data_IF_792820062810
#
_entry.id   IF_792820062810
#
_cell.length_a   1.000
_cell.length_b   1.000
_cell.length_c   1.000
_cell.angle_alpha   90.00
_cell.angle_beta   90.00
_cell.angle_gamma   90.00
#
_symmetry.space_group_name_H-M   'P 1'
#
loop_
_entity.id
_entity.type
_entity.pdbx_description
1 polymer ?
#
# COMPACT_ATOMS: atom_id res chain seq x y z
N UNK A 1 -21.82 61.27 25.37
CA UNK A 1 -23.00 61.19 24.47
C UNK A 1 -23.59 60.01 23.97
N UNK A 2 -24.77 59.72 24.59
CA UNK A 2 -26.07 58.93 23.57
C UNK A 2 -25.45 57.38 22.81
N UNK A 3 -25.92 56.64 23.28
CA UNK A 3 -26.29 55.04 22.99
C UNK A 3 -27.97 55.04 23.03
N UNK A 4 -28.01 54.35 21.74
CA UNK A 4 -29.64 53.97 21.79
C UNK A 4 -29.93 52.95 21.08
N UNK A 5 -29.81 51.68 22.03
CA UNK A 5 -30.41 50.66 21.53
C UNK A 5 -31.35 50.35 21.12
N UNK A 6 -31.69 49.67 19.58
CA UNK A 6 -33.04 48.70 19.02
C UNK A 6 -32.83 47.44 19.96
N UNK A 7 -33.92 46.94 20.00
CA UNK A 7 -34.52 46.03 20.56
C UNK A 7 -35.01 44.67 19.24
N UNK A 8 -34.39 43.95 18.82
CA UNK A 8 -35.12 43.47 17.69
C UNK A 8 -35.73 41.63 18.35
N UNK A 9 -37.03 41.25 17.98
CA UNK A 9 -37.66 40.28 18.29
C UNK A 9 -37.44 39.01 17.85
N UNK A 10 -37.30 37.79 18.52
CA UNK A 10 -37.64 36.84 18.44
C UNK A 10 -38.91 35.74 17.81
N UNK A 11 -38.47 35.71 16.25
CA UNK A 11 -39.31 34.89 16.17
C UNK A 11 -39.64 33.33 15.82
N UNK A 12 -40.11 32.52 16.79
CA UNK A 12 -40.40 31.09 17.11
C UNK A 12 -41.18 30.56 15.71
N UNK A 13 -41.02 29.34 14.97
CA UNK A 13 -40.84 29.01 14.08
C UNK A 13 -42.00 28.16 14.73
N UNK A 14 -43.68 27.66 13.83
CA UNK A 14 -44.17 27.16 13.68
C UNK A 14 -43.87 25.69 13.51
N UNK A 15 -44.69 24.57 14.46
CA UNK A 15 -44.27 23.49 14.46
C UNK A 15 -44.78 22.45 12.87
N UNK A 16 -44.23 21.53 12.03
CA UNK A 16 -44.40 21.22 10.94
C UNK A 16 -45.16 19.82 10.90
N UNK A 17 -46.40 19.60 10.44
CA UNK A 17 -47.30 18.77 10.45
C UNK A 17 -46.82 17.39 9.68
N UNK A 18 -46.85 16.41 10.44
CA UNK A 18 -46.79 14.73 9.79
C UNK A 18 -47.64 14.12 8.57
N UNK A 19 -46.53 14.57 8.02
CA UNK A 19 -47.14 13.43 6.39
C UNK A 19 -47.09 11.86 6.66
N UNK A 20 -48.21 11.32 5.85
CA UNK A 20 -48.49 9.78 6.14
C UNK A 20 -47.42 8.80 5.14
N UNK A 21 -47.27 7.80 5.51
CA UNK A 21 -46.42 7.04 4.65
C UNK A 21 -46.99 6.27 3.40
N UNK A 22 -46.69 6.36 2.13
CA UNK A 22 -46.99 5.87 1.39
C UNK A 22 -46.24 6.72 0.23
N UNK A 23 -45.33 5.82 -0.75
CA UNK A 23 -45.25 6.07 -1.85
C UNK A 23 -43.78 5.14 -2.04
N UNK A 24 -43.64 3.92 -2.36
CA UNK A 24 -42.11 2.89 -3.05
C UNK A 24 -41.78 3.94 -4.27
N UNK A 25 -41.16 4.70 -3.99
CA UNK A 25 -40.19 4.56 -5.68
C UNK A 25 -38.76 3.75 -5.49
N UNK A 26 -38.92 3.38 -6.15
CA UNK A 26 -37.73 1.83 -6.51
C UNK A 26 -36.66 2.48 -6.57
N UNK A 27 -35.61 2.95 -6.48
CA UNK A 27 -34.50 3.61 -7.60
C UNK A 27 -34.04 2.36 -7.97
N UNK A 28 -33.47 2.63 -9.07
CA UNK A 28 -33.03 1.32 -9.99
C UNK A 28 -31.75 1.22 -9.48
N UNK A 29 -31.41 0.18 -9.12
CA UNK A 29 -30.24 -0.53 -8.61
C UNK A 29 -29.11 -0.34 -10.03
N UNK A 30 -28.63 0.36 -9.93
CA UNK A 30 -27.16 1.19 -10.77
C UNK A 30 -26.57 -0.70 -10.50
N UNK A 31 -26.48 -1.88 -11.71
CA UNK A 31 -26.23 -2.94 -11.21
C UNK A 31 -25.16 -3.46 -12.31
N UNK A 32 -24.37 -2.21 -12.56
CA UNK A 32 -23.15 -2.23 -13.28
C UNK A 32 -21.93 -2.06 -12.71
N UNK A 33 -21.10 -1.99 -10.98
CA UNK A 33 -20.24 -2.18 -10.32
C UNK A 33 -20.09 -3.16 -9.49
N UNK A 34 -20.73 -4.69 -9.81
CA UNK A 34 -20.26 -5.61 -8.93
C UNK A 34 -19.47 -6.68 -9.74
N UNK A 35 -19.71 -6.28 -11.33
CA UNK A 35 -18.90 -7.16 -12.03
C UNK A 35 -17.16 -6.96 -12.13
N UNK A 36 -16.64 -6.26 -11.90
CA UNK A 36 -15.02 -6.52 -11.98
C UNK A 36 -14.06 -6.50 -10.81
N UNK A 37 -14.11 -6.68 -9.78
CA UNK A 37 -13.94 -7.11 -8.21
C UNK A 37 -13.09 -8.29 -8.25
N UNK A 38 -12.28 -8.77 -8.66
CA UNK A 38 -11.56 -9.66 -8.38
C UNK A 38 -11.85 -9.96 -7.11
N UNK A 39 -11.63 -11.64 -6.27
CA UNK A 39 -12.01 -11.58 -4.86
C UNK A 39 -10.37 -11.98 -4.68
N UNK A 40 -9.80 -11.60 -3.33
CA UNK A 40 -8.65 -12.41 -3.01
C UNK A 40 -8.52 -13.63 -3.39
N UNK A 41 -9.61 -14.62 -3.31
CA UNK A 41 -9.33 -16.32 -3.48
C UNK A 41 -9.17 -16.29 -5.10
N UNK A 42 -9.29 -15.11 -6.32
CA UNK A 42 -8.58 -14.81 -7.64
C UNK A 42 -7.23 -14.72 -8.25
N UNK A 43 -6.55 -14.40 -7.16
CA UNK A 43 -5.11 -14.03 -7.12
C UNK A 43 -4.22 -15.02 -6.79
N UNK A 44 -2.93 -15.49 -7.77
CA UNK A 44 -2.34 -16.26 -7.13
C UNK A 44 -1.48 -15.82 -5.77
N UNK A 45 -0.49 -16.62 -5.27
CA UNK A 45 -0.15 -16.37 -3.76
C UNK A 45 1.67 -16.52 -3.98
N UNK A 46 1.97 -16.03 -5.50
CA UNK A 46 3.64 -15.92 -5.91
C UNK A 46 3.41 -15.14 -7.18
N UNK A 47 4.09 -14.33 -7.96
CA UNK A 47 4.47 -13.47 -8.28
C UNK A 47 5.53 -13.36 -9.28
N UNK A 48 5.78 -14.24 -10.55
CA UNK A 48 7.47 -13.53 -11.87
C UNK A 48 7.06 -12.33 -11.48
N UNK A 49 8.37 -12.47 -12.28
CA UNK A 49 8.47 -10.66 -13.10
C UNK A 49 7.82 -9.85 -14.09
N UNK A 50 7.33 -10.69 -14.81
CA UNK A 50 6.63 -10.49 -15.83
C UNK A 50 5.20 -10.32 -15.20
N UNK A 51 4.15 -10.79 -13.69
CA UNK A 51 3.46 -10.21 -13.54
C UNK A 51 3.52 -9.33 -12.80
N UNK A 52 4.84 -9.14 -11.96
CA UNK A 52 4.96 -7.25 -11.56
C UNK A 52 5.28 -6.70 -12.20
N UNK A 53 5.51 -6.70 -13.54
CA UNK A 53 5.57 -5.51 -14.68
C UNK A 53 4.46 -5.15 -15.13
N UNK A 54 3.24 -6.27 -15.19
CA UNK A 54 2.28 -6.25 -15.28
C UNK A 54 0.91 -5.17 -14.39
N UNK A 55 0.93 -5.79 -13.16
CA UNK A 55 1.01 -4.16 -12.55
C UNK A 55 1.52 -3.07 -12.60
N UNK A 56 2.68 -3.40 -12.86
CA UNK A 56 3.75 -1.86 -12.81
C UNK A 56 2.83 -0.95 -13.74
N UNK A 57 2.25 -1.36 -14.89
CA UNK A 57 1.74 -0.88 -15.74
C UNK A 57 0.29 -0.81 -15.86
N UNK A 58 -0.18 -1.39 -14.52
CA UNK A 58 -1.65 -0.87 -13.73
C UNK A 58 -2.80 -2.13 -14.54
N UNK A 59 -2.02 -3.39 -15.08
CA UNK A 59 -3.04 -4.31 -15.67
C UNK A 59 -3.37 -5.33 -14.65
N UNK A 60 -2.75 -5.56 -13.43
CA UNK A 60 -2.65 -7.03 -12.54
C UNK A 60 -4.09 -6.47 -11.94
N UNK A 61 -3.95 -5.06 -11.15
CA UNK A 61 -5.73 -4.88 -10.27
C UNK A 61 -6.21 -3.57 -11.20
N UNK A 62 -5.89 -3.42 -12.70
CA UNK A 62 -6.96 -2.46 -12.88
C UNK A 62 -6.53 -0.93 -12.79
N UNK A 63 -7.03 -0.40 -13.72
CA UNK A 63 -6.68 1.62 -14.05
C UNK A 63 -6.76 2.31 -13.10
N UNK A 64 -5.90 3.05 -11.88
CA UNK A 64 -6.44 3.55 -10.41
C UNK A 64 -6.44 2.99 -9.77
N UNK A 65 -5.75 1.72 -9.39
CA UNK A 65 -5.15 0.77 -8.12
C UNK A 65 -3.94 0.63 -7.57
N UNK A 66 -3.91 -0.20 -6.75
CA UNK A 66 -2.54 0.08 -5.99
C UNK A 66 -1.72 -0.78 -7.55
N UNK A 67 -0.62 -0.16 -7.87
CA UNK A 67 0.54 -0.10 -9.18
C UNK A 67 1.91 -0.09 -8.34
N UNK A 68 2.71 -0.90 -9.01
CA UNK A 68 4.18 -1.09 -8.86
C UNK A 68 5.07 -0.02 -9.58
N UNK A 69 6.07 0.63 -9.23
CA UNK A 69 6.52 1.76 -9.72
C UNK A 69 7.51 0.41 -11.52
N UNK A 70 7.89 1.09 -12.40
CA UNK A 70 8.80 0.19 -13.41
C UNK A 70 10.12 0.61 -13.10
N UNK A 71 11.09 -0.49 -13.83
CA UNK A 71 11.87 0.08 -13.30
C UNK A 71 12.81 0.98 -14.23
N UNK A 72 13.80 1.60 -13.57
CA UNK A 72 14.74 1.18 -12.72
C UNK A 72 14.19 1.02 -11.19
N UNK A 73 13.12 1.59 -10.69
CA UNK A 73 12.66 1.99 -9.25
C UNK A 73 11.59 0.60 -8.85
N UNK A 74 11.35 -0.30 -9.69
CA UNK A 74 10.73 -1.67 -9.10
C UNK A 74 12.21 -2.31 -8.62
N UNK A 75 11.87 -2.61 -6.81
CA UNK A 75 13.05 -3.31 -5.94
C UNK A 75 12.87 -4.66 -6.12
N UNK A 76 12.19 -5.24 -6.78
CA UNK A 76 11.61 -6.64 -6.37
C UNK A 76 11.49 -7.48 -8.26
N UNK A 77 12.39 -9.10 -8.38
CA UNK A 77 12.10 -9.43 -9.10
C UNK A 77 11.09 -10.44 -9.34
N UNK A 78 10.72 -10.80 -8.23
CA UNK A 78 9.50 -12.04 -7.58
C UNK A 78 8.93 -11.85 -6.46
N UNK A 79 7.72 -12.04 -6.00
CA UNK A 79 7.05 -12.39 -4.88
C UNK A 79 6.74 -13.58 -4.44
N UNK A 80 7.91 -14.42 -3.63
CA UNK A 80 7.48 -15.82 -3.57
C UNK A 80 6.07 -16.04 -2.85
N UNK A 81 6.04 -15.47 -2.15
CA UNK A 81 4.14 -16.09 -1.09
C UNK A 81 4.09 -14.87 -0.62
N UNK A 82 2.64 -14.52 -0.51
CA UNK A 82 1.71 -13.69 0.10
C UNK A 82 0.53 -14.32 0.44
N UNK A 83 -0.01 -13.41 1.59
CA UNK A 83 -1.38 -14.58 2.46
C UNK A 83 -2.15 -12.91 3.03
N UNK A 84 -3.12 -13.18 3.37
CA UNK A 84 -4.03 -12.41 4.52
C UNK A 84 -4.18 -12.79 5.73
N UNK A 85 -3.41 -13.78 5.51
CA UNK A 85 -3.61 -15.03 7.28
C UNK A 85 -1.91 -15.03 7.36
N UNK A 86 -1.81 -15.41 8.85
CA UNK A 86 -0.47 -16.07 9.16
C UNK A 86 0.91 -14.98 9.19
N UNK A 87 1.83 -15.03 8.88
CA UNK A 87 2.84 -14.49 9.52
C UNK A 87 3.14 -13.78 10.75
N UNK A 88 4.18 -12.70 11.55
CA UNK A 88 4.54 -12.52 12.71
C UNK A 88 3.24 -12.57 13.32
N UNK A 89 2.77 -11.70 12.79
CA UNK A 89 0.88 -11.03 13.80
C UNK A 89 -0.01 -11.71 13.31
N UNK A 90 -0.19 -12.79 12.71
CA UNK A 90 -1.50 -13.56 12.20
C UNK A 90 -2.31 -12.78 11.47
N UNK A 91 -1.59 -11.06 10.72
CA UNK A 91 -2.07 -10.62 9.83
C UNK A 91 -2.68 -10.27 8.52
N UNK A 92 -1.41 -11.47 8.16
CA UNK A 92 -0.70 -11.28 6.52
C UNK A 92 0.45 -11.08 6.02
N UNK A 93 1.09 -11.77 5.48
CA UNK A 93 2.51 -11.59 4.96
C UNK A 93 2.72 -11.14 3.44
N UNK A 94 3.90 -10.64 3.22
CA UNK A 94 4.59 -10.85 2.09
C UNK A 94 6.12 -11.42 1.94
N UNK A 95 6.94 -12.41 1.30
CA UNK A 95 7.75 -12.61 0.90
C UNK A 95 8.41 -12.61 -0.66
N UNK A 96 9.50 -11.85 -1.03
CA UNK A 96 9.87 -11.84 -2.30
C UNK A 96 11.56 -11.31 -2.34
N UNK A 97 11.74 -11.25 -3.32
CA UNK A 97 13.66 -11.51 -3.56
C UNK A 97 13.49 -10.76 -4.74
N UNK A 98 14.64 -9.80 -4.41
CA UNK A 98 15.50 -9.57 -5.35
C UNK A 98 16.87 -9.76 -5.97
N UNK A 99 16.98 -9.75 -6.90
CA UNK A 99 18.21 -10.36 -7.94
C UNK A 99 19.26 -9.07 -7.95
N UNK A 100 20.63 -9.87 -7.21
CA UNK A 100 22.03 -8.58 -6.83
C UNK A 100 22.77 -8.95 -8.04
N UNK A 101 22.76 -7.81 -8.83
CA UNK A 101 24.27 -8.06 -10.44
C UNK A 101 24.83 -6.83 -9.96
N UNK A 102 25.94 -6.87 -10.32
CA UNK A 102 27.34 -5.78 -10.32
C UNK A 102 26.45 -4.64 -11.08
N UNK A 103 25.93 -5.03 -12.42
CA UNK A 103 25.34 -3.89 -13.15
C UNK A 103 23.91 -2.90 -12.83
N UNK A 104 23.63 -3.27 -11.57
CA UNK A 104 22.61 -2.55 -11.22
C UNK A 104 22.50 -1.16 -11.12
N UNK A 105 21.96 -0.34 -11.46
CA UNK A 105 21.76 1.34 -12.00
C UNK A 105 22.67 2.31 -10.84
N UNK A 106 22.45 1.55 -9.69
CA UNK A 106 22.49 2.15 -8.56
C UNK A 106 23.98 2.06 -7.71
N UNK A 107 24.71 1.06 -8.41
CA UNK A 107 26.31 0.77 -8.11
C UNK A 107 26.74 1.80 -9.15
N UNK A 108 26.48 2.24 -9.72
CA UNK A 108 27.38 3.17 -10.82
C UNK A 108 27.41 4.44 -10.47
N UNK A 109 26.64 4.98 -9.26
CA UNK A 109 26.20 6.67 -8.88
C UNK A 109 26.25 6.64 -7.66
N UNK A 110 25.87 5.19 -6.70
CA UNK A 110 26.40 5.50 -5.25
C UNK A 110 26.88 4.14 -4.44
N UNK A 111 28.51 5.18 -4.84
CA UNK A 111 29.09 6.02 -4.96
C UNK A 111 30.48 5.42 -5.77
N UNK A 112 30.74 6.71 -6.59
CA UNK A 112 32.08 6.05 -7.88
C UNK A 112 33.24 5.68 -6.92
N UNK A 113 33.53 4.26 -6.83
CA UNK A 113 34.73 3.64 -6.07
C UNK A 113 34.21 3.15 -4.97
N UNK A 114 33.01 3.36 -4.39
CA UNK A 114 32.60 2.50 -3.13
C UNK A 114 31.13 2.43 -3.84
N UNK A 115 30.69 1.23 -4.21
CA UNK A 115 29.42 1.06 -5.01
C UNK A 115 28.78 0.37 -3.63
N UNK A 116 27.75 1.19 -3.00
CA UNK A 116 26.97 0.53 -2.47
C UNK A 116 25.21 0.58 -3.09
N UNK A 117 23.89 -0.30 -2.96
CA UNK A 117 23.07 0.17 -2.98
C UNK A 117 22.67 1.41 -1.96
N UNK A 118 21.81 2.28 -2.55
CA UNK A 118 21.02 3.40 -1.54
C UNK A 118 20.07 2.90 -0.40
N UNK A 119 20.58 3.10 0.90
CA UNK A 119 19.27 2.36 2.13
C UNK A 119 17.97 2.54 1.79
N UNK A 120 18.13 3.79 1.17
CA UNK A 120 16.34 4.16 0.69
C UNK A 120 15.78 3.40 -0.19
N UNK A 121 16.48 2.38 -0.98
CA UNK A 121 15.60 1.98 -1.59
C UNK A 121 15.19 0.30 -1.44
N UNK A 122 15.69 -0.43 -0.58
CA UNK A 122 15.52 -1.37 0.32
C UNK A 122 14.36 -0.80 1.29
N UNK A 123 13.95 -0.26 1.74
CA UNK A 123 12.67 0.72 2.36
C UNK A 123 11.92 0.59 1.56
N UNK A 124 12.16 1.69 0.25
CA UNK A 124 10.97 1.77 -0.88
C UNK A 124 10.48 0.20 -1.40
N UNK A 125 11.68 -0.80 -1.62
CA UNK A 125 11.10 -2.12 -1.81
C UNK A 125 9.93 -2.79 -0.68
N UNK A 126 9.87 -2.35 0.49
CA UNK A 126 9.46 -3.07 1.46
C UNK A 126 7.51 -2.04 1.35
N UNK A 127 8.05 -0.66 1.26
CA UNK A 127 6.56 -0.26 1.30
C UNK A 127 5.87 -0.40 -0.70
N UNK A 128 6.71 -1.16 -1.53
CA UNK A 128 6.14 -1.58 -2.79
C UNK A 128 5.20 -2.75 -2.28
N UNK A 129 5.77 -3.41 -1.35
CA UNK A 129 5.22 -5.06 -1.25
C UNK A 129 4.17 -4.74 -0.18
N UNK A 130 3.62 -3.77 0.47
CA UNK A 130 3.04 -3.14 1.92
C UNK A 130 1.69 -2.85 0.67
N UNK A 131 2.14 -1.93 -0.04
CA UNK A 131 1.23 -1.49 -0.76
C UNK A 131 0.11 -2.64 -2.14
N UNK A 132 1.58 -3.21 -2.41
CA UNK A 132 1.21 -4.60 -3.60
C UNK A 132 -0.30 -5.27 -2.63
N UNK A 133 0.22 -5.49 -1.26
CA UNK A 133 -0.75 -6.56 -0.62
C UNK A 133 -2.04 -6.03 -0.93
N UNK A 134 -2.13 -4.66 -0.45
CA UNK A 134 -3.13 -4.18 -0.18
C UNK A 134 -4.25 -4.44 -1.63
N UNK A 135 -3.35 -4.37 -3.11
CA UNK A 135 -4.00 -4.10 -4.27
C UNK A 135 -4.76 -5.93 -4.48
N UNK A 136 -3.92 -6.73 -4.10
CA UNK A 136 -4.05 -8.19 -3.78
C UNK A 136 -5.08 -8.59 -2.64
N UNK A 137 -5.51 -7.67 -1.83
CA UNK A 137 -6.52 -8.04 -1.01
C UNK A 137 -7.91 -7.99 -1.55
N UNK A 138 -7.67 -7.21 -3.03
CA UNK A 138 -8.76 -6.43 -3.70
C UNK A 138 -9.44 -5.31 -2.96
N UNK A 139 -8.63 -4.48 -2.73
CA UNK A 139 -8.83 -3.57 -2.03
C UNK A 139 -8.48 -2.15 -3.07
N UNK A 140 -9.49 -1.31 -3.24
CA UNK A 140 -9.08 -0.17 -4.45
C UNK A 140 -8.79 0.90 -4.31
N UNK A 141 -8.04 1.84 -5.10
CA UNK A 141 -7.45 2.84 -4.83
C UNK A 141 -5.92 3.02 -5.14
N UNK A 142 -4.92 4.65 -5.52
CA UNK A 142 -3.42 4.58 -5.60
C UNK A 142 -3.19 4.16 -3.95
N UNK A 143 -1.82 3.81 -4.11
CA UNK A 143 -1.19 3.46 -3.63
C UNK A 143 -0.18 4.71 -3.07
N UNK A 144 -0.04 4.90 -1.42
CA UNK A 144 0.98 6.05 -1.28
C UNK A 144 1.62 5.42 0.22
N UNK A 145 2.74 5.58 0.42
CA UNK A 145 3.56 5.77 1.52
C UNK A 145 3.03 6.70 2.29
N UNK A 146 2.34 6.34 3.73
CA UNK A 146 2.39 7.83 4.98
C UNK A 146 3.43 7.55 5.78
N UNK A 147 4.56 7.03 6.07
CA UNK A 147 5.64 6.69 6.95
C UNK A 147 5.74 5.26 7.44
N UNK A 148 6.99 5.68 8.57
CA UNK A 148 7.40 4.74 9.41
C UNK A 148 7.76 4.67 10.36
N UNK A 149 7.61 4.15 11.81
CA UNK A 149 7.89 4.54 13.14
C UNK A 149 9.62 4.21 13.16
N UNK A 150 9.76 3.35 12.57
CA UNK A 150 11.54 2.94 12.96
C UNK A 150 12.74 1.93 11.98
N UNK A 151 13.38 2.92 11.33
CA UNK A 151 14.26 1.92 10.72
C UNK A 151 15.68 1.76 11.03
N UNK A 152 16.44 0.51 11.07
CA UNK A 152 17.61 0.24 11.38
C UNK A 152 18.57 -0.13 10.05
N UNK A 153 19.12 0.04 9.80
CA UNK A 153 19.97 -0.04 8.64
C UNK A 153 21.43 -0.63 9.03
N UNK A 154 21.54 -1.78 9.70
CA UNK A 154 22.43 -2.91 10.13
C UNK A 154 23.91 -3.38 9.14
N UNK A 155 23.57 -3.49 7.74
CA UNK A 155 24.14 -3.58 6.61
C UNK A 155 24.05 -2.99 5.65
N UNK A 156 25.06 -3.35 4.50
CA UNK A 156 25.23 -2.82 3.45
C UNK A 156 25.12 -3.68 2.37
N UNK A 157 24.45 -3.29 1.35
CA UNK A 157 24.16 -4.20 -0.57
C UNK A 157 25.59 -3.64 -0.70
N UNK A 158 26.60 -4.40 -1.38
CA UNK A 158 27.44 -4.73 -2.46
C UNK A 158 27.37 -5.29 -3.70
N UNK A 159 28.16 -5.37 -4.56
CA UNK A 159 27.81 -5.75 -6.30
C UNK A 159 28.54 -7.03 -5.95
N UNK A 160 29.07 -7.40 -4.59
CA UNK A 160 29.32 -9.07 -4.08
C UNK A 160 28.16 -10.00 -4.09
N UNK A 161 26.92 -9.44 -3.60
CA UNK A 161 25.98 -9.72 -2.76
C UNK A 161 25.10 -10.37 -4.20
N UNK A 162 24.57 -11.62 -3.78
CA UNK A 162 23.12 -12.36 -4.66
C UNK A 162 21.69 -11.57 -4.82
N UNK A 163 21.58 -11.38 -3.42
CA UNK A 163 20.04 -11.70 -3.25
C UNK A 163 19.69 -11.15 -2.48
N UNK A 164 18.64 -10.24 -2.16
CA UNK A 164 18.01 -9.57 -0.82
C UNK A 164 16.21 -10.02 -0.94
N UNK A 165 16.05 -10.96 -0.01
CA UNK A 165 14.65 -11.53 0.59
C UNK A 165 14.14 -10.12 1.42
N UNK A 166 12.48 -9.81 0.96
CA UNK A 166 12.11 -9.40 1.78
C UNK A 166 11.30 -9.63 2.14
N UNK A 167 11.05 -9.44 4.09
CA UNK A 167 10.16 -10.24 4.90
C UNK A 167 8.86 -8.95 5.04
N UNK A 168 7.73 -9.07 5.08
CA UNK A 168 6.82 -8.36 5.76
C UNK A 168 5.59 -8.69 5.95
N UNK A 169 5.90 -8.32 7.54
CA UNK A 169 4.46 -8.93 8.44
C UNK A 169 3.58 -7.55 8.60
N UNK A 170 2.19 -8.23 8.35
CA UNK A 170 1.00 -7.27 8.51
C UNK A 170 1.05 -6.76 10.34
N UNK A 171 1.01 -5.60 10.79
CA UNK A 171 0.57 -5.20 12.54
C UNK A 171 -1.02 -5.50 12.37
N UNK A 172 -1.78 -4.47 10.84
CA UNK A 172 -2.98 -4.14 10.81
C UNK A 172 -3.16 -3.59 9.41
N UNK A 173 -4.25 -4.12 9.12
CA UNK A 173 -5.03 -4.68 7.53
C UNK A 173 -6.52 -3.56 7.64
N UNK A 174 -6.68 -2.36 7.68
CA UNK A 174 -8.13 -2.12 7.61
C UNK A 174 -8.72 -0.98 6.39
N UNK A 175 -9.56 -1.53 6.53
CA UNK A 175 -11.05 -1.14 5.16
C UNK A 175 -11.90 -0.73 5.56
N UNK A 176 -12.20 0.82 5.64
CA UNK A 176 -13.25 1.12 5.88
C UNK A 176 -13.98 2.20 4.41
N UNK A 177 -15.31 2.84 5.19
CA UNK A 177 -15.12 3.97 4.24
C UNK A 177 -14.64 5.13 4.05
N UNK A 178 -13.79 5.22 4.52
CA UNK A 178 -12.93 6.39 4.89
C UNK A 178 -11.45 6.12 4.76
N UNK A 179 -10.94 5.21 5.23
CA UNK A 179 -9.58 4.65 5.42
C UNK A 179 -9.51 3.23 4.99
N UNK A 180 -8.42 3.09 3.89
CA UNK A 180 -7.93 1.88 3.40
C UNK A 180 -6.37 2.03 3.80
N UNK A 181 -5.72 1.27 4.56
CA UNK A 181 -4.86 1.32 5.10
C UNK A 181 -3.95 -0.74 5.62
N UNK A 182 -2.80 -0.46 4.86
CA UNK A 182 -1.74 -1.09 6.15
C UNK A 182 -0.49 -1.01 7.04
N UNK A 183 -0.57 -1.34 8.14
CA UNK A 183 0.61 -1.43 8.77
C UNK A 183 1.86 -2.37 9.18
N UNK A 184 2.39 -2.69 8.50
CA UNK A 184 3.67 -3.70 8.20
C UNK A 184 4.96 -3.50 9.22
N UNK A 185 5.58 -4.07 9.99
CA UNK A 185 6.70 -4.63 9.98
C UNK A 185 7.77 -5.04 8.70
N UNK A 186 8.77 -4.81 8.56
CA UNK A 186 9.60 -5.54 7.67
C UNK A 186 10.85 -5.57 7.73
N UNK A 187 11.19 -6.67 7.65
CA UNK A 187 13.10 -7.49 7.11
C UNK A 187 13.89 -7.37 5.78
N UNK A 188 15.38 -6.99 5.49
CA UNK A 188 15.22 -7.70 4.32
C UNK A 188 16.75 -8.03 5.10
N UNK A 189 17.19 -9.18 4.16
CA UNK A 189 18.62 -9.81 3.97
C UNK A 189 19.14 -9.67 3.19
N UNK A 190 20.42 -9.67 2.96
CA UNK A 190 21.09 -10.19 2.23
C UNK A 190 22.04 -11.50 1.97
N UNK A 191 21.65 -12.27 1.33
CA UNK A 191 22.34 -13.43 1.37
C UNK A 191 22.21 -14.30 3.12
N UNK A 192 20.92 -14.43 3.21
CA UNK A 192 20.55 -14.75 4.36
C UNK A 192 21.17 -14.38 6.32
N UNK A 193 21.61 -12.67 5.53
CA UNK A 193 22.24 -11.91 7.03
C UNK A 193 20.75 -10.74 7.17
N UNK A 194 20.77 -10.57 8.34
CA UNK A 194 19.59 -9.45 8.26
C UNK A 194 20.44 -8.39 8.37
N UNK A 195 20.07 -7.38 7.06
CA UNK A 195 20.38 -5.55 7.00
C UNK A 195 19.54 -4.61 7.35
N UNK A 196 18.46 -4.93 7.45
CA UNK A 196 17.09 -4.04 7.45
C UNK A 196 16.51 -4.41 8.67
N UNK A 197 15.59 -3.92 9.22
CA UNK A 197 14.80 -3.98 10.47
C UNK A 197 13.90 -2.60 10.46
N UNK A 198 12.60 -2.62 9.72
CA UNK A 198 11.63 -1.28 10.09
C UNK A 198 10.49 -1.68 10.85
N UNK A 199 9.92 -1.04 11.63
CA UNK A 199 8.60 -1.10 12.18
C UNK A 199 7.69 -0.13 11.53
N UNK A 200 6.46 -0.02 12.00
CA UNK A 200 5.35 0.42 12.24
C UNK A 200 5.26 1.14 10.51
N UNK A 201 5.75 0.54 9.38
CA UNK A 201 5.63 1.31 8.16
C UNK A 201 4.16 1.46 7.66
N UNK A 202 3.89 2.46 7.27
CA UNK A 202 2.46 2.82 6.61
C UNK A 202 2.04 3.28 4.92
N UNK A 203 1.13 2.35 4.91
CA UNK A 203 0.81 2.47 3.26
C UNK A 203 -0.65 2.97 3.23
N UNK A 204 -1.58 3.62 2.21
CA UNK A 204 -2.86 4.01 2.41
C UNK A 204 -3.37 3.47 0.79
N UNK A 205 -4.17 3.33 0.27
CA UNK A 205 -4.79 3.52 -0.56
C UNK A 205 -6.03 4.66 -0.90
N UNK A 206 -5.97 5.42 -1.79
CA UNK A 206 -6.71 6.64 -1.84
C UNK A 206 -7.32 6.77 -3.68
N UNK A 207 -8.63 6.58 -3.58
CA UNK A 207 -9.57 6.69 -4.64
C UNK A 207 -9.25 8.58 -4.62
N UNK A 208 -8.54 9.00 -5.86
CA UNK A 208 -8.27 10.26 -6.47
C UNK A 208 -9.24 10.86 -6.96
#
# INVERSE_FOLDING_TARGET
>A
PHARGHATATVLPRPCTRARPGDRDAHPDNGTDRRNRASMADYPTSFDKDALLACARGELFGPGNAQLPLPPMLMMDRITDISAEGGEHGKGHVRAEFDITPDLWFFECHFPGNPIMPGCLGLDGLWQLTGFNLGWRGWTGRGYALGVGEVKLTGMVRPDRKKLTYFVDFTKAIQTRRLTMGVADGIVEADGEVIYEVKDMKVALSES
#
